data_IF_703092309418
#
_entry.id   IF_703092309418
#
_cell.length_a   1.000
_cell.length_b   1.000
_cell.length_c   1.000
_cell.angle_alpha   90.00
_cell.angle_beta   90.00
_cell.angle_gamma   90.00
#
_symmetry.space_group_name_H-M   'P 1'
#
loop_
_entity.id
_entity.type
_entity.pdbx_description
1 polymer ?
#
# COMPACT_ATOMS: atom_id res chain seq x y z
N UNK A 1 -6.07 19.17 0.25
CA UNK A 1 -6.87 17.23 0.52
C UNK A 1 -5.59 17.00 1.23
N UNK A 2 -5.90 16.23 2.13
CA UNK A 2 -4.66 15.51 2.78
C UNK A 2 -4.58 14.31 2.21
N UNK A 3 -2.69 14.17 1.95
CA UNK A 3 -2.90 12.42 1.46
C UNK A 3 -1.58 11.82 2.60
N UNK A 4 -2.15 10.80 3.07
CA UNK A 4 -1.11 9.81 3.68
C UNK A 4 -0.07 8.75 3.16
N UNK A 5 0.46 8.41 3.27
CA UNK A 5 1.69 7.57 2.63
C UNK A 5 2.22 6.43 3.32
N UNK A 6 2.30 4.96 3.29
CA UNK A 6 2.63 4.00 4.13
C UNK A 6 3.61 3.51 3.22
N UNK A 7 5.21 3.81 3.62
CA UNK A 7 5.99 3.29 2.65
C UNK A 7 6.90 2.37 3.06
N UNK A 8 7.14 1.50 2.40
CA UNK A 8 8.28 0.46 2.84
C UNK A 8 7.47 -0.73 4.16
N UNK A 9 6.25 -1.22 3.90
CA UNK A 9 5.95 -2.14 4.50
C UNK A 9 6.36 -3.24 3.73
N UNK A 10 6.87 -4.35 4.88
CA UNK A 10 7.27 -5.52 4.29
C UNK A 10 6.57 -6.66 4.26
N UNK A 11 5.51 -6.74 4.34
CA UNK A 11 4.49 -7.49 4.89
C UNK A 11 3.01 -6.67 4.57
N UNK A 12 2.42 -7.13 3.75
CA UNK A 12 0.72 -6.33 3.92
C UNK A 12 -0.16 -7.60 3.59
N UNK A 13 -1.74 -7.54 4.58
CA UNK A 13 -2.36 -8.44 4.16
C UNK A 13 -3.73 -7.83 3.79
N UNK A 14 -4.26 -8.38 2.85
CA UNK A 14 -5.17 -7.18 2.49
C UNK A 14 -7.13 -8.11 2.78
N UNK A 15 -6.89 -9.07 2.81
CA UNK A 15 -7.96 -10.04 2.68
C UNK A 15 -8.42 -10.36 1.77
N UNK A 16 -7.89 -9.92 0.62
CA UNK A 16 -8.74 -9.68 -1.29
C UNK A 16 -7.45 -10.70 -1.51
N UNK A 17 -8.22 -11.83 -1.96
CA UNK A 17 -7.20 -12.81 -3.03
C UNK A 17 -7.05 -12.23 -4.32
N UNK A 18 -7.43 -11.38 -4.76
CA UNK A 18 -7.56 -11.08 -5.79
C UNK A 18 -5.84 -10.07 -6.16
N UNK A 19 -5.81 -8.86 -5.01
CA UNK A 19 -4.64 -8.39 -4.73
C UNK A 19 -3.22 -8.82 -4.43
N UNK A 20 -3.07 -10.08 -4.08
CA UNK A 20 -1.58 -10.71 -3.35
C UNK A 20 -2.02 -12.08 -3.42
N UNK A 21 -0.59 -12.53 -2.68
CA UNK A 21 -0.61 -14.27 -2.66
C UNK A 21 -1.87 -14.91 -1.45
N UNK A 22 -2.13 -16.41 -1.81
CA UNK A 22 -2.99 -16.90 -1.17
C UNK A 22 -4.30 -16.25 -0.62
N UNK A 23 -5.08 -17.17 0.36
CA UNK A 23 -6.60 -16.91 0.10
C UNK A 23 -7.11 -15.36 1.35
N UNK A 24 -5.74 -14.67 1.95
CA UNK A 24 -5.76 -13.63 2.58
C UNK A 24 -5.17 -12.31 1.52
N UNK A 25 -4.97 -12.25 0.19
CA UNK A 25 -3.79 -11.43 -0.38
C UNK A 25 -2.72 -11.24 0.19
N UNK A 26 -1.85 -11.82 0.66
CA UNK A 26 -0.99 -11.25 0.87
C UNK A 26 0.43 -10.71 0.21
N UNK A 27 1.33 -9.56 0.34
CA UNK A 27 2.17 -8.60 -0.40
C UNK A 27 3.17 -8.05 -0.12
N UNK A 28 4.35 -8.66 -0.44
CA UNK A 28 5.51 -8.57 -0.25
C UNK A 28 6.32 -7.13 -0.54
N UNK A 29 6.63 -6.47 0.11
CA UNK A 29 6.89 -5.08 -0.12
C UNK A 29 5.82 -4.10 -0.78
N UNK A 30 5.22 -3.82 0.01
CA UNK A 30 4.05 -3.05 -0.35
C UNK A 30 3.91 -1.63 0.40
N UNK A 31 3.32 -0.64 -0.23
CA UNK A 31 3.17 0.55 -0.18
C UNK A 31 1.04 0.76 -0.39
N UNK A 32 0.88 1.99 0.82
CA UNK A 32 -0.62 2.35 0.90
C UNK A 32 -0.60 3.67 0.77
N UNK A 33 -1.41 4.26 0.22
CA UNK A 33 -1.74 5.56 0.02
C UNK A 33 -3.13 5.74 0.58
N UNK A 34 -3.65 6.51 1.18
CA UNK A 34 -4.89 7.06 1.84
C UNK A 34 -5.29 8.35 1.70
N UNK A 35 -6.50 8.70 1.22
CA UNK A 35 -7.02 9.59 0.71
C UNK A 35 -8.43 10.15 1.88
N UNK A 36 -8.22 11.17 2.08
CA UNK A 36 -9.97 11.11 3.27
C UNK A 36 -10.71 10.27 4.11
N UNK A 37 -9.67 9.37 3.97
CA UNK A 37 -9.52 8.13 4.73
C UNK A 37 -10.03 6.96 4.25
N UNK A 38 -9.99 7.10 3.15
CA UNK A 38 -10.76 6.02 1.83
C UNK A 38 -8.95 5.53 1.32
N UNK A 39 -8.84 4.08 1.53
CA UNK A 39 -7.66 3.64 0.78
C UNK A 39 -7.20 4.22 -1.17
N UNK A 40 -6.57 4.38 -1.29
CA UNK A 40 -7.01 5.13 -3.24
C UNK A 40 -5.86 4.12 -3.76
N UNK A 41 -4.84 3.65 -3.12
CA UNK A 41 -3.74 2.87 -4.14
C UNK A 41 -3.63 1.96 -2.95
N UNK A 42 -2.71 0.92 -3.88
CA UNK A 42 -1.92 -0.37 -3.48
C UNK A 42 -0.81 -0.78 -4.14
N UNK A 43 0.16 -0.42 -3.88
CA UNK A 43 1.13 -0.58 -4.64
C UNK A 43 2.82 -1.63 -4.34
N UNK A 44 3.35 -2.24 -5.41
CA UNK A 44 4.64 -2.79 -4.83
C UNK A 44 5.83 -1.64 -5.44
N UNK A 45 5.30 -1.03 -5.78
CA UNK A 45 6.06 -0.04 -6.70
C UNK A 45 6.38 1.44 -5.72
N UNK A 46 6.88 2.03 -4.96
CA UNK A 46 7.43 3.03 -4.36
C UNK A 46 6.63 4.35 -5.01
N UNK A 47 5.99 4.98 -3.90
CA UNK A 47 4.74 6.10 -4.45
C UNK A 47 6.09 7.45 -4.71
N UNK A 48 5.43 8.28 -5.50
CA UNK A 48 6.09 9.75 -5.66
C UNK A 48 6.17 10.88 -4.98
N UNK A 49 7.08 11.32 -4.59
CA UNK A 49 6.64 12.72 -3.51
C UNK A 49 6.39 12.31 -2.00
N UNK A 50 6.94 11.70 -1.60
CA UNK A 50 7.76 10.71 -0.32
C UNK A 50 9.14 10.57 -0.68
N UNK A 51 9.74 10.34 0.85
CA UNK A 51 11.00 10.60 0.90
C UNK A 51 12.15 10.91 0.03
N UNK A 52 11.90 11.97 -0.23
CA UNK A 52 12.61 13.00 -0.90
C UNK A 52 13.10 13.80 0.06
N UNK A 53 14.58 13.37 0.64
CA UNK A 53 15.54 13.69 1.10
C UNK A 53 16.30 14.69 0.07
#
# INVERSE_FOLDING_TARGET
MTSTAFTNIRILVTNDPGLGDGPLGVISGAHVVVENGVIVSVSTKAPTGVDSE
#
